data_IF_536120637982
#
_entry.id   IF_536120637982
#
_cell.length_a   1.000
_cell.length_b   1.000
_cell.length_c   1.000
_cell.angle_alpha   90.00
_cell.angle_beta   90.00
_cell.angle_gamma   90.00
#
_symmetry.space_group_name_H-M   'P 1'
#
loop_
_entity.id
_entity.type
_entity.pdbx_description
1 polymer ?
#
# COMPACT_ATOMS: atom_id res chain seq x y z
N UNK A 1 -5.78 -8.58 -17.10
CA UNK A 1 -5.59 -7.12 -16.84
C UNK A 1 -6.99 -6.37 -17.89
N UNK A 2 -6.98 -7.08 -19.29
CA UNK A 2 -7.95 -6.79 -20.29
C UNK A 2 -9.25 -6.83 -19.53
N UNK A 3 -9.56 -7.77 -19.03
CA UNK A 3 -11.39 -8.25 -18.55
C UNK A 3 -11.75 -7.03 -17.63
N UNK A 4 -10.79 -6.77 -16.82
CA UNK A 4 -11.07 -6.15 -15.58
C UNK A 4 -10.46 -4.86 -15.32
N UNK A 5 -9.10 -4.26 -16.05
CA UNK A 5 -8.30 -3.26 -15.77
C UNK A 5 -7.77 -2.96 -14.70
N UNK A 6 -7.75 -4.22 -13.96
CA UNK A 6 -6.66 -4.42 -12.63
C UNK A 6 -5.43 -5.31 -12.82
N UNK A 7 -4.24 -4.14 -12.72
CA UNK A 7 -3.44 -4.57 -12.98
C UNK A 7 -2.02 -5.25 -11.72
N UNK A 8 -0.96 -5.95 -12.01
CA UNK A 8 -0.37 -6.94 -11.03
C UNK A 8 -0.01 -5.27 -9.66
N UNK A 9 0.25 -4.50 -10.46
CA UNK A 9 0.47 -3.15 -8.76
C UNK A 9 -0.86 -2.81 -8.28
N UNK A 10 -1.72 -2.69 -9.00
CA UNK A 10 -3.18 -2.47 -8.17
C UNK A 10 -3.21 -4.06 -7.43
N UNK A 11 -2.65 -4.84 -7.36
CA UNK A 11 -2.67 -6.42 -6.28
C UNK A 11 -1.65 -6.20 -5.27
N UNK A 12 -0.79 -5.39 -5.58
CA UNK A 12 0.28 -5.57 -5.05
C UNK A 12 0.01 -4.53 -3.66
N UNK A 13 -0.83 -3.17 -4.49
CA UNK A 13 -0.66 -2.25 -3.12
C UNK A 13 -1.95 -2.83 -2.63
N UNK A 14 -3.16 -3.63 -3.09
CA UNK A 14 -4.09 -4.17 -2.32
C UNK A 14 -3.48 -5.25 -1.19
N UNK A 15 -2.49 -5.89 -1.59
CA UNK A 15 -1.70 -6.75 -0.52
C UNK A 15 -1.43 -5.54 0.67
N UNK A 16 -0.93 -4.66 0.63
CA UNK A 16 -0.90 -3.65 1.54
C UNK A 16 -1.82 -3.85 2.76
N UNK A 17 -2.90 -3.17 2.01
CA UNK A 17 -4.29 -3.52 3.20
C UNK A 17 -4.59 -4.60 3.54
N UNK A 18 -4.21 -5.67 3.47
CA UNK A 18 -3.75 -7.34 4.13
C UNK A 18 -2.62 -7.39 5.27
N UNK A 19 -2.08 -6.10 5.19
CA UNK A 19 -0.63 -5.88 6.04
C UNK A 19 0.76 -7.16 5.48
N UNK A 20 0.26 -6.79 4.20
CA UNK A 20 1.60 -7.81 3.49
C UNK A 20 2.65 -6.42 3.37
N UNK A 21 3.19 -6.71 2.68
CA UNK A 21 5.08 -6.01 2.43
C UNK A 21 4.82 -6.50 0.51
N UNK A 22 4.21 -5.53 -0.39
CA UNK A 22 4.34 -5.83 -1.92
C UNK A 22 4.82 -6.62 -2.28
N UNK A 23 4.78 -8.06 -3.00
CA UNK A 23 6.01 -8.94 -3.49
C UNK A 23 6.21 -7.72 -4.71
N UNK A 24 7.60 -8.62 -5.32
CA UNK A 24 8.44 -8.00 -6.26
C UNK A 24 7.69 -7.98 -7.88
N UNK A 25 7.38 -6.45 -8.53
CA UNK A 25 6.79 -6.24 -9.78
C UNK A 25 7.44 -7.06 -10.97
N UNK A 26 6.55 -7.37 -11.91
CA UNK A 26 7.38 -7.44 -13.28
C UNK A 26 8.53 -8.20 -13.66
N UNK A 27 9.36 -8.63 -12.50
CA UNK A 27 10.13 -9.48 -12.19
C UNK A 27 10.08 -10.94 -12.60
N UNK A 28 10.65 -12.14 -13.23
CA UNK A 28 11.35 -11.56 -14.11
C UNK A 28 10.14 -11.84 -15.80
N UNK A 29 9.14 -11.70 -15.37
CA UNK A 29 8.12 -11.70 -16.56
C UNK A 29 7.41 -9.97 -15.99
N UNK A 30 7.25 -9.73 -17.10
CA UNK A 30 6.45 -8.40 -17.04
C UNK A 30 4.67 -8.52 -16.50
N UNK A 31 4.31 -8.12 -15.79
CA UNK A 31 3.06 -7.78 -15.38
C UNK A 31 2.83 -8.53 -14.44
N UNK A 32 3.73 -9.42 -14.09
CA UNK A 32 3.48 -10.61 -13.22
C UNK A 32 3.65 -10.30 -11.48
N UNK A 33 3.37 -10.87 -10.59
CA UNK A 33 4.04 -11.12 -8.89
C UNK A 33 4.81 -11.80 -8.75
N UNK A 34 6.06 -11.85 -8.28
CA UNK A 34 7.24 -12.65 -7.77
C UNK A 34 7.00 -13.20 -6.24
N UNK A 35 6.29 -14.11 -5.88
CA UNK A 35 6.20 -14.50 -4.35
C UNK A 35 6.81 -15.84 -4.16
N UNK A 36 7.65 -15.12 -3.07
CA UNK A 36 9.04 -16.50 -2.54
C UNK A 36 8.70 -16.48 -0.68
N UNK A 37 7.63 -17.83 -0.74
CA UNK A 37 7.24 -18.35 0.83
C UNK A 37 8.91 -19.33 1.09
N UNK A 38 9.64 -18.31 2.30
CA UNK A 38 10.31 -19.07 2.64
C UNK A 38 10.09 -20.39 3.54
N UNK A 39 11.13 -21.41 4.21
CA UNK A 39 10.66 -22.48 5.07
C UNK A 39 10.65 -22.01 6.31
N UNK A 40 11.37 -20.58 6.50
CA UNK A 40 11.08 -20.56 8.16
C UNK A 40 9.34 -19.31 8.35
N UNK A 41 8.68 -19.24 7.21
CA UNK A 41 7.66 -18.47 7.32
C UNK A 41 6.50 -19.28 7.80
N UNK A 42 5.54 -19.00 9.00
CA UNK A 42 4.77 -20.19 9.89
C UNK A 42 3.66 -20.16 8.71
N UNK A 43 3.24 -21.79 9.25
CA UNK A 43 1.75 -21.80 8.15
C UNK A 43 0.67 -21.00 8.64
N UNK A 44 0.32 -20.37 9.56
CA UNK A 44 -0.37 -19.24 10.25
C UNK A 44 -0.27 -17.76 8.54
N UNK A 45 0.68 -17.52 8.52
CA UNK A 45 1.20 -16.77 7.59
C UNK A 45 0.74 -16.70 6.51
N UNK A 46 1.15 -18.12 5.86
CA UNK A 46 1.02 -18.58 4.58
C UNK A 46 -0.42 -18.52 4.40
N UNK A 47 -1.09 -19.17 5.32
CA UNK A 47 -2.48 -19.22 5.33
C UNK A 47 -3.55 -18.03 5.41
N UNK A 48 -2.68 -17.22 5.82
CA UNK A 48 -2.99 -15.75 5.48
C UNK A 48 -2.99 -14.97 4.43
N UNK A 49 -1.68 -15.31 3.89
CA UNK A 49 -1.30 -14.82 2.34
C UNK A 49 -2.92 -15.11 1.58
N UNK A 50 -2.70 -16.49 1.63
CA UNK A 50 -3.89 -17.59 0.53
C UNK A 50 -5.09 -16.58 0.72
N UNK A 51 -5.25 -16.86 1.94
CA UNK A 51 -6.21 -15.91 1.88
C UNK A 51 -6.94 -14.30 1.16
N UNK A 52 -6.18 -13.59 2.08
CA UNK A 52 -5.90 -12.62 1.31
C UNK A 52 -6.05 -12.40 -0.58
N UNK A 53 -4.99 -13.34 -1.09
CA UNK A 53 -5.06 -13.63 -2.40
C UNK A 53 -6.43 -13.88 -3.11
N UNK A 54 -6.99 -15.05 -2.25
CA UNK A 54 -8.62 -15.23 -2.50
C UNK A 54 -9.83 -14.43 -2.56
N UNK A 55 -9.69 -13.60 -1.34
CA UNK A 55 -10.31 -12.38 -1.38
C UNK A 55 -10.01 -11.02 -2.36
N UNK A 56 -8.98 -10.81 -2.73
CA UNK A 56 -8.33 -9.99 -3.99
C UNK A 56 -8.86 -10.50 -5.46
N UNK A 57 -9.05 -11.91 -5.57
CA UNK A 57 -9.46 -12.42 -6.80
C UNK A 57 -11.11 -12.65 -6.60
N UNK A 58 -11.74 -12.41 -6.05
CA UNK A 58 -13.24 -12.19 -5.72
C UNK A 58 -13.07 -11.00 -6.14
N UNK A 59 -12.67 -9.81 -5.81
CA UNK A 59 -12.52 -7.92 -5.42
C UNK A 59 -12.37 -8.29 -7.17
N UNK A 60 -11.60 -8.94 -7.71
CA UNK A 60 -11.09 -8.83 -9.55
C UNK A 60 -12.41 -9.61 -10.09
N UNK A 61 -12.67 -10.50 -9.39
CA UNK A 61 -14.42 -11.10 -10.04
C UNK A 61 -15.51 -10.22 -10.26
N UNK A 62 -15.52 -9.30 -9.38
CA UNK A 62 -16.72 -8.48 -9.07
C UNK A 62 -16.70 -7.43 -9.70
N UNK A 63 -15.41 -6.73 -10.50
CA UNK A 63 -15.03 -5.73 -11.66
C UNK A 63 -15.51 -6.51 -12.49
N UNK A 64 -14.52 -7.44 -13.14
CA UNK A 64 -15.04 -8.44 -14.58
C UNK A 64 -16.50 -8.51 -14.38
N UNK A 65 -17.01 -8.66 -13.56
CA UNK A 65 -18.83 -9.22 -13.47
C UNK A 65 -19.59 -7.55 -13.24
N UNK A 66 -19.13 -6.32 -13.36
CA UNK A 66 -19.56 -4.99 -13.34
C UNK A 66 -20.23 -4.71 -11.90
N UNK A 67 -19.93 -5.44 -11.23
CA UNK A 67 -20.67 -5.31 -9.71
C UNK A 67 -19.94 -3.99 -8.73
N UNK A 68 -19.03 -4.03 -9.30
CA UNK A 68 -18.03 -2.98 -8.09
C UNK A 68 -17.65 -2.12 -9.95
N UNK A 69 -17.63 -0.82 -9.94
CA UNK A 69 -16.92 0.22 -10.83
C UNK A 69 -15.70 0.09 -10.93
N UNK A 70 -15.31 -0.08 -12.32
CA UNK A 70 -14.10 -0.64 -13.29
C UNK A 70 -12.63 0.69 -12.69
N UNK A 71 -12.74 1.67 -12.29
CA UNK A 71 -11.38 3.04 -12.26
C UNK A 71 -11.96 3.63 -10.65
N UNK A 72 -12.98 2.99 -9.99
CA UNK A 72 -12.95 3.42 -8.51
C UNK A 72 -13.79 2.11 -7.63
N UNK A 73 -12.34 1.04 -7.79
CA UNK A 73 -12.59 0.12 -6.42
C UNK A 73 -11.57 0.07 -5.41
N UNK A 74 -11.65 -1.21 -4.93
CA UNK A 74 -11.07 -1.22 -3.65
C UNK A 74 -9.37 -1.50 -4.00
N UNK A 75 -9.10 -2.01 -5.62
CA UNK A 75 -7.97 -2.39 -5.99
C UNK A 75 -7.19 -1.05 -6.58
N UNK A 76 -7.69 -0.39 -7.05
CA UNK A 76 -7.39 0.78 -7.53
C UNK A 76 -6.58 1.64 -6.64
N UNK A 77 -7.76 1.93 -6.01
CA UNK A 77 -7.79 2.94 -4.94
C UNK A 77 -6.62 2.48 -3.58
N UNK A 78 -5.76 1.09 -3.37
CA UNK A 78 -5.24 0.46 -2.88
C UNK A 78 -3.79 1.38 -2.44
N UNK A 79 -3.31 1.45 -1.56
CA UNK A 79 -3.46 1.13 -0.10
C UNK A 79 -4.35 2.30 0.46
N UNK A 80 -5.32 1.87 1.53
CA UNK A 80 -6.12 2.64 2.23
C UNK A 80 -5.46 2.83 3.55
N UNK A 81 -5.16 4.17 3.80
CA UNK A 81 -4.40 4.63 4.70
C UNK A 81 -5.89 4.87 5.79
N UNK A 82 -5.18 4.65 7.87
CA UNK A 82 -6.37 5.56 8.54
C UNK A 82 -6.95 6.91 8.33
N UNK A 83 -6.33 7.63 8.28
CA UNK A 83 -6.48 9.07 7.64
C UNK A 83 -7.41 9.03 6.57
N UNK A 84 -7.18 8.24 5.78
CA UNK A 84 -8.65 7.89 4.72
C UNK A 84 -9.68 7.58 4.70
N UNK A 85 -9.66 6.76 5.88
CA UNK A 85 -10.95 5.74 6.18
C UNK A 85 -11.60 6.69 7.29
N UNK A 86 -11.06 7.52 7.81
CA UNK A 86 -11.65 8.22 8.87
C UNK A 86 -12.20 9.41 8.68
N UNK A 87 -11.73 9.82 6.93
CA UNK A 87 -12.26 11.12 6.73
C UNK A 87 -13.63 11.45 6.75
N UNK A 88 -14.10 12.89 7.11
CA UNK A 88 -15.24 12.49 6.79
C UNK A 88 -16.22 12.60 5.76
N UNK A 89 -15.78 12.63 4.41
CA UNK A 89 -16.18 12.89 3.08
C UNK A 89 -15.41 11.33 3.00
N UNK A 90 -16.44 10.58 2.25
CA UNK A 90 -16.02 9.01 1.46
C UNK A 90 -16.88 9.23 0.36
N UNK A 91 -15.66 9.26 -0.73
CA UNK A 91 -16.59 9.77 -2.22
C UNK A 91 -16.73 8.07 -2.84
N UNK A 92 -16.34 7.08 -2.65
CA UNK A 92 -16.12 5.80 -2.94
C UNK A 92 -17.17 4.74 -3.22
N UNK A 93 -18.11 4.22 -4.07
CA UNK A 93 -18.81 3.44 -4.15
C UNK A 93 -18.87 2.03 -3.26
N UNK A 94 -17.98 1.77 -2.85
CA UNK A 94 -17.28 1.29 -1.94
C UNK A 94 -17.51 1.34 -0.36
N UNK A 95 -17.69 0.81 0.05
CA UNK A 95 -17.57 0.82 1.62
C UNK A 95 -16.34 1.02 2.53
N UNK A 96 -16.11 1.78 3.53
CA UNK A 96 -15.02 1.72 4.62
C UNK A 96 -14.92 0.46 4.98
N UNK A 97 -15.36 -0.40 5.17
CA UNK A 97 -15.15 -1.59 5.80
C UNK A 97 -14.42 -2.69 4.57
N UNK A 98 -14.69 -2.69 3.64
CA UNK A 98 -14.60 -3.29 2.35
C UNK A 98 -13.04 -2.88 2.33
N UNK A 99 -12.78 -1.34 2.23
CA UNK A 99 -11.55 -0.68 2.18
C UNK A 99 -10.30 -1.34 3.40
N UNK A 100 -10.73 -0.91 4.25
CA UNK A 100 -9.93 -0.99 5.81
C UNK A 100 -9.98 -2.61 6.12
N UNK A 101 -10.93 -3.36 6.45
CA UNK A 101 -11.21 -4.65 6.70
C UNK A 101 -11.96 -5.68 5.96
N UNK A 102 -11.52 -6.14 4.83
CA UNK A 102 -11.48 -6.91 3.57
C UNK A 102 -12.00 -8.27 3.99
N UNK A 103 -11.25 -8.66 5.17
CA UNK A 103 -11.41 -10.42 5.70
C UNK A 103 -11.33 -9.65 7.47
N UNK A 104 -12.42 -10.89 8.02
CA UNK A 104 -12.42 -10.90 10.00
C UNK A 104 -11.10 -10.78 10.36
N UNK A 105 -10.05 -11.13 10.20
CA UNK A 105 -9.12 -11.15 10.56
C UNK A 105 -7.84 -9.88 11.44
N UNK A 106 -8.37 -9.44 9.79
CA UNK A 106 -7.64 -7.99 10.18
C UNK A 106 -8.32 -6.77 11.56
N UNK A 107 -10.01 -7.30 11.29
CA UNK A 107 -10.19 -6.57 12.58
C UNK A 107 -10.15 -6.43 14.19
N UNK A 108 -8.61 -7.63 14.04
CA UNK A 108 -7.72 -7.37 15.32
C UNK A 108 -6.60 -7.24 14.86
N UNK A 109 -6.33 -7.65 13.86
CA UNK A 109 -4.92 -7.50 13.49
C UNK A 109 -4.20 -6.46 12.39
N UNK A 110 -4.97 -5.58 12.30
CA UNK A 110 -4.68 -4.50 11.45
C UNK A 110 -2.99 -4.05 11.02
N UNK A 111 -2.88 -3.96 10.02
CA UNK A 111 -1.58 -3.10 9.82
C UNK A 111 -1.76 -2.25 9.15
N UNK A 112 -1.69 -0.50 9.15
CA UNK A 112 -2.77 0.47 8.74
C UNK A 112 -1.02 0.72 8.22
N UNK A 113 -1.17 1.30 6.02
CA UNK A 113 -0.19 1.34 5.57
C UNK A 113 -0.20 2.71 6.24
N UNK A 114 1.16 3.40 5.89
CA UNK A 114 1.35 4.88 6.49
C UNK A 114 1.04 5.55 5.46
N UNK A 115 1.09 5.39 3.74
CA UNK A 115 1.16 6.02 3.29
C UNK A 115 -0.35 5.27 2.06
N UNK A 116 -1.10 6.49 1.33
CA UNK A 116 -1.83 5.86 -0.18
C UNK A 116 -1.02 5.80 -0.87
N UNK A 117 -2.45 5.70 -1.97
CA UNK A 117 -1.35 5.23 -3.74
C UNK A 117 -0.51 6.55 -3.63
N UNK A 118 0.69 6.30 -4.52
CA UNK A 118 1.99 7.19 -5.05
C UNK A 118 1.69 7.00 -6.33
N UNK A 119 1.89 8.26 -7.30
CA UNK A 119 2.20 7.85 -8.72
C UNK A 119 3.92 7.85 -8.83
N UNK A 120 4.30 6.45 -9.15
CA UNK A 120 5.85 6.57 -9.32
C UNK A 120 6.25 6.73 -9.93
N UNK A 121 6.05 6.94 -11.14
CA UNK A 121 6.83 7.49 -12.57
C UNK A 121 6.17 8.87 -12.11
N UNK A 122 5.75 9.78 -11.71
CA UNK A 122 5.97 11.10 -11.55
C UNK A 122 7.51 11.08 -10.68
N UNK A 123 6.92 10.47 -9.63
CA UNK A 123 7.80 10.63 -8.42
C UNK A 123 9.65 10.43 -9.48
N UNK A 124 9.76 9.44 -9.86
CA UNK A 124 10.69 9.16 -10.67
C UNK A 124 11.69 10.14 -11.75
N UNK A 125 10.78 10.78 -12.05
CA UNK A 125 10.98 11.72 -13.02
C UNK A 125 10.95 13.20 -12.54
N UNK A 126 10.48 13.69 -11.52
CA UNK A 126 10.63 14.47 -10.67
C UNK A 126 11.12 14.43 -8.98
N UNK A 127 12.46 13.86 -9.44
CA UNK A 127 13.04 13.74 -8.03
C UNK A 127 13.78 15.10 -7.11
N UNK A 128 12.98 14.98 -5.89
CA UNK A 128 13.25 16.45 -5.05
C UNK A 128 14.23 15.77 -3.98
N UNK A 129 15.27 16.51 -4.08
CA UNK A 129 16.20 16.36 -2.67
C UNK A 129 15.86 17.42 -1.75
N UNK A 130 15.08 17.11 -0.34
CA UNK A 130 15.15 17.90 0.73
C UNK A 130 16.36 17.25 1.55
N UNK A 131 17.54 17.39 1.23
CA UNK A 131 18.72 17.18 1.82
C UNK A 131 18.95 18.52 2.05
N UNK A 132 19.29 18.77 3.29
CA UNK A 132 19.84 20.08 4.02
C UNK A 132 21.39 20.43 3.84
N UNK A 133 21.79 21.26 3.09
CA UNK A 133 23.13 21.09 3.24
C UNK A 133 24.13 20.92 4.30
N UNK A 134 25.21 20.32 4.22
CA UNK A 134 25.92 19.90 5.61
C UNK A 134 25.78 21.40 6.25
N UNK A 135 26.14 22.42 5.78
CA UNK A 135 26.74 23.87 6.22
C UNK A 135 25.89 23.80 7.56
N UNK A 136 24.23 24.04 7.23
CA UNK A 136 23.10 24.15 7.47
C UNK A 136 23.36 23.18 8.88
N UNK A 137 24.03 22.33 9.48
CA UNK A 137 23.84 21.60 10.17
C UNK A 137 25.04 21.96 11.43
N UNK A 138 26.26 22.71 10.63
CA UNK A 138 27.31 22.82 11.68
C UNK A 138 26.64 24.65 12.12
N UNK A 139 25.97 25.48 11.77
CA UNK A 139 25.28 26.16 12.45
C UNK A 139 24.54 26.29 14.01
N UNK A 140 24.53 24.74 14.20
CA UNK A 140 23.29 24.75 14.95
C UNK A 140 24.37 24.46 15.90
N UNK A 141 25.22 23.59 16.12
CA UNK A 141 26.53 22.92 16.92
C UNK A 141 26.84 24.76 17.59
N UNK A 142 27.29 25.39 17.14
CA UNK A 142 28.29 26.65 17.41
C UNK A 142 27.21 27.29 18.48
N UNK A 143 26.10 27.58 18.12
CA UNK A 143 25.11 28.44 18.71
C UNK A 143 24.50 27.41 20.15
N UNK A 144 24.92 26.06 20.05
CA UNK A 144 24.65 25.69 21.33
C UNK A 144 25.75 25.17 22.38
N UNK A 145 26.63 25.02 21.59
CA UNK A 145 28.37 25.61 22.29
C UNK A 145 28.68 26.59 23.19
N UNK A 146 28.18 27.94 22.95
CA UNK A 146 28.08 28.87 23.28
C UNK A 146 27.34 29.38 24.17
N UNK A 147 25.98 28.46 24.27
CA UNK A 147 24.86 28.64 25.93
C UNK A 147 25.14 28.13 26.74
N UNK A 148 26.11 26.55 26.67
CA UNK A 148 26.82 25.85 27.74
C UNK A 148 27.77 27.01 28.33
N UNK A 149 28.93 27.67 27.92
CA UNK A 149 29.76 28.16 28.69
C UNK A 149 29.65 29.41 28.86
N UNK A 150 28.54 29.92 28.92
CA UNK A 150 28.16 31.54 29.86
C UNK A 150 27.27 30.90 31.28
#
# INVERSE_FOLDING_TARGET
>A
KDASGISAEDVAKRLMDYGFHAPTLSFPVAGTLMVEPTESEPKVELDRFIEAMIAIREDIRAVEKGDIDRDDNPLKNAPHTAAMVMAENWEHDYTRGRAAFPVASLKRHKYWPPVGRIDNAYGDRNIMCSCVPMEAYATEDVESATRVAG
#
